data_IF_726105061404
#
_entry.id   IF_726105061404
#
_cell.length_a   1.000
_cell.length_b   1.000
_cell.length_c   1.000
_cell.angle_alpha   90.00
_cell.angle_beta   90.00
_cell.angle_gamma   90.00
#
_symmetry.space_group_name_H-M   'P 1'
#
loop_
_entity.id
_entity.type
_entity.pdbx_description
1 polymer ?
#
# COMPACT_ATOMS: atom_id res chain seq x y z
N UNK A 1 28.15 -6.53 21.91
CA UNK A 1 27.83 -6.02 22.58
C UNK A 1 27.10 -5.04 22.20
N UNK A 2 25.47 -5.09 21.84
CA UNK A 2 24.73 -4.38 21.04
C UNK A 2 24.19 -3.62 21.74
N UNK A 3 24.25 -2.01 21.63
CA UNK A 3 23.84 -0.88 22.84
C UNK A 3 22.23 -0.83 21.92
N UNK A 4 21.58 -1.36 22.66
CA UNK A 4 19.86 -0.92 22.50
C UNK A 4 19.70 0.41 23.04
N UNK A 5 19.44 1.44 21.84
CA UNK A 5 19.50 2.86 22.48
C UNK A 5 17.58 2.64 22.55
N UNK A 6 17.43 3.00 23.72
CA UNK A 6 15.59 3.32 23.83
C UNK A 6 15.83 5.12 23.37
N UNK A 7 14.09 4.42 22.53
CA UNK A 7 13.58 5.99 21.90
C UNK A 7 12.52 6.54 22.54
N UNK A 8 13.26 8.01 23.07
CA UNK A 8 12.54 8.57 23.54
C UNK A 8 11.53 9.41 23.58
N UNK A 9 10.08 9.13 24.42
CA UNK A 9 8.94 9.59 23.95
C UNK A 9 8.02 10.29 23.14
N UNK A 10 7.49 8.82 22.34
CA UNK A 10 6.30 8.93 21.41
C UNK A 10 5.80 7.74 20.95
N UNK A 11 6.71 6.54 20.93
CA UNK A 11 6.46 5.42 20.61
C UNK A 11 5.50 4.36 21.33
N UNK A 12 5.26 4.79 22.31
CA UNK A 12 4.76 3.65 23.09
C UNK A 12 3.10 3.11 22.67
N UNK A 13 2.76 3.57 21.56
CA UNK A 13 1.21 3.30 21.29
C UNK A 13 1.07 2.39 19.83
N UNK A 14 1.99 2.86 19.40
CA UNK A 14 1.82 1.96 17.76
C UNK A 14 2.81 0.09 18.20
N UNK A 15 3.32 0.12 19.41
CA UNK A 15 4.35 -0.79 19.61
C UNK A 15 3.17 -2.01 20.43
N UNK A 16 1.90 -1.52 21.24
CA UNK A 16 0.99 -1.99 22.10
C UNK A 16 -0.57 -2.52 20.84
N UNK A 17 -0.19 -2.16 19.56
CA UNK A 17 -0.91 -2.48 18.63
C UNK A 17 -0.27 -4.12 18.04
N UNK A 18 1.15 -3.96 18.23
CA UNK A 18 1.55 -5.14 17.46
C UNK A 18 1.91 -6.55 17.74
N UNK A 19 0.94 -6.53 18.58
CA UNK A 19 0.56 -8.20 18.90
C UNK A 19 0.33 -8.56 17.23
N UNK A 20 0.99 -9.90 16.89
CA UNK A 20 0.49 -10.70 15.93
C UNK A 20 -0.98 -11.53 16.07
N UNK A 21 -1.32 -11.67 17.04
CA UNK A 21 -2.58 -11.96 17.29
C UNK A 21 -3.78 -11.20 17.54
N UNK A 22 -3.69 -10.03 18.19
CA UNK A 22 -4.33 -8.82 18.35
C UNK A 22 -4.39 -8.09 16.84
N UNK A 23 -3.52 -7.94 15.73
CA UNK A 23 -3.79 -7.73 14.65
C UNK A 23 -5.07 -8.48 13.39
N UNK A 24 -4.69 -10.22 13.73
CA UNK A 24 -5.24 -10.86 13.25
C UNK A 24 -6.82 -10.61 14.05
N UNK A 25 -7.44 -10.97 15.05
CA UNK A 25 -8.61 -10.53 15.78
C UNK A 25 -8.91 -8.95 15.20
N UNK A 26 -7.89 -7.50 15.08
CA UNK A 26 -8.71 -7.03 14.49
C UNK A 26 -8.80 -6.70 13.07
N UNK A 27 -8.20 -7.88 12.27
CA UNK A 27 -8.41 -7.59 10.79
C UNK A 27 -10.06 -8.42 10.67
N UNK A 28 -10.03 -9.40 11.58
CA UNK A 28 -11.24 -10.09 11.35
C UNK A 28 -12.72 -8.83 11.75
N UNK A 29 -12.51 -8.23 12.72
CA UNK A 29 -13.14 -7.07 13.13
C UNK A 29 -13.67 -6.04 11.98
N UNK A 30 -12.27 -5.69 11.17
CA UNK A 30 -12.81 -4.73 10.34
C UNK A 30 -13.25 -5.28 9.23
N UNK A 31 -13.33 -6.66 9.15
CA UNK A 31 -13.94 -7.34 7.59
C UNK A 31 -15.28 -7.66 8.16
N UNK A 32 -16.05 -8.02 9.09
CA UNK A 32 -17.14 -8.53 9.42
C UNK A 32 -17.85 -6.86 9.40
N UNK A 33 -17.34 -5.72 9.31
CA UNK A 33 -18.42 -4.57 9.26
C UNK A 33 -19.45 -4.62 10.43
N UNK A 34 -20.27 -4.11 10.39
CA UNK A 34 -21.23 -3.30 11.50
C UNK A 34 -21.91 -4.52 11.20
N UNK A 35 -21.82 -5.69 11.15
CA UNK A 35 -22.75 -7.46 11.38
C UNK A 35 -21.45 -7.43 12.51
N UNK A 36 -20.62 -7.29 12.74
CA UNK A 36 -19.63 -7.92 13.46
C UNK A 36 -19.58 -9.31 13.86
N UNK A 37 -18.69 -9.67 14.50
CA UNK A 37 -18.04 -11.18 14.48
C UNK A 37 -18.26 -11.71 15.95
N UNK A 38 -18.41 -12.34 16.41
CA UNK A 38 -18.44 -13.79 17.64
C UNK A 38 -17.21 -13.96 18.47
N UNK A 39 -17.18 -14.24 19.54
CA UNK A 39 -16.01 -14.31 20.44
C UNK A 39 -15.76 -15.95 19.85
N UNK A 40 -16.33 -16.89 19.62
CA UNK A 40 -16.78 -18.36 18.99
C UNK A 40 -15.79 -18.26 17.72
N UNK A 41 -16.30 -17.27 16.89
CA UNK A 41 -16.07 -17.03 15.37
C UNK A 41 -14.57 -16.51 14.76
N UNK A 42 -14.45 -15.68 16.23
CA UNK A 42 -12.98 -15.17 16.26
C UNK A 42 -11.69 -16.28 16.69
N UNK A 43 -12.34 -16.93 17.25
CA UNK A 43 -11.69 -18.35 17.81
C UNK A 43 -11.55 -19.00 16.94
N UNK A 44 -12.39 -19.55 16.03
CA UNK A 44 -12.26 -20.46 14.76
C UNK A 44 -11.89 -20.48 13.37
N UNK A 45 -11.61 -18.89 13.57
CA UNK A 45 -10.75 -17.89 12.28
C UNK A 45 -9.34 -17.81 12.45
N UNK A 46 -9.02 -17.30 13.97
CA UNK A 46 -7.53 -17.16 13.88
C UNK A 46 -7.19 -18.26 14.21
N UNK A 47 -7.69 -19.15 14.99
CA UNK A 47 -7.24 -20.55 15.55
C UNK A 47 -6.42 -20.14 17.13
N UNK A 48 -6.80 -18.88 17.42
CA UNK A 48 -6.48 -18.81 19.15
C UNK A 48 -7.21 -19.46 20.09
N UNK A 49 -7.32 -19.47 21.25
CA UNK A 49 -7.86 -20.43 22.17
C UNK A 49 -8.61 -19.31 22.59
N UNK A 50 -10.46 -19.85 22.78
CA UNK A 50 -11.11 -18.78 23.72
C UNK A 50 -10.73 -18.31 24.87
N UNK A 51 -9.84 -18.52 25.63
CA UNK A 51 -9.24 -17.51 26.37
C UNK A 51 -8.02 -15.96 26.24
N UNK A 52 -7.16 -17.00 25.04
CA UNK A 52 -6.58 -15.92 24.26
C UNK A 52 -7.49 -14.68 23.81
N UNK A 53 -8.89 -14.91 23.01
CA UNK A 53 -9.72 -14.37 22.09
C UNK A 53 -10.00 -13.22 23.06
N UNK A 54 -10.81 -13.59 24.27
CA UNK A 54 -11.51 -13.28 25.32
C UNK A 54 -10.11 -12.08 26.25
N UNK A 55 -9.03 -12.26 25.74
CA UNK A 55 -8.06 -11.23 26.59
C UNK A 55 -7.65 -10.24 25.52
N UNK A 56 -7.71 -10.54 24.62
CA UNK A 56 -7.56 -9.74 23.61
C UNK A 56 -8.59 -8.79 23.06
N UNK A 57 -10.06 -9.17 23.19
CA UNK A 57 -10.90 -8.66 23.28
C UNK A 57 -11.57 -7.65 24.11
N UNK A 58 -11.13 -8.20 25.04
CA UNK A 58 -11.62 -7.32 26.45
C UNK A 58 -10.22 -6.16 26.25
N UNK A 59 -9.05 -6.51 26.44
CA UNK A 59 -8.23 -5.18 26.21
C UNK A 59 -8.50 -4.44 24.81
N UNK A 60 -8.77 -4.77 23.62
CA UNK A 60 -9.30 -3.55 22.50
C UNK A 60 -10.76 -2.82 22.78
N UNK A 61 -11.58 -3.78 23.58
CA UNK A 61 -12.58 -2.98 24.47
C UNK A 61 -12.64 -1.37 25.21
N UNK A 62 -11.21 -1.88 26.04
CA UNK A 62 -10.41 -1.16 27.38
C UNK A 62 -10.17 0.10 26.71
N UNK A 63 -9.52 -0.43 25.73
CA UNK A 63 -8.76 0.88 24.49
C UNK A 63 -9.94 1.38 23.74
N UNK A 64 -11.23 1.20 23.80
CA UNK A 64 -12.31 1.86 22.82
C UNK A 64 -12.06 1.59 21.37
N UNK A 65 -11.19 0.70 20.87
CA UNK A 65 -11.23 0.35 19.61
C UNK A 65 -12.22 -0.97 18.91
N UNK A 66 -13.07 -1.67 19.61
CA UNK A 66 -13.84 -2.43 19.57
C UNK A 66 -15.39 -2.19 20.48
N UNK A 67 -16.31 -2.40 20.43
CA UNK A 67 -17.60 -2.33 21.16
C UNK A 67 -18.60 -3.35 20.85
N UNK A 68 -19.41 -3.83 21.83
CA UNK A 68 -20.23 -4.75 21.18
C UNK A 68 -21.85 -4.32 20.46
N UNK A 69 -22.11 -4.99 19.47
CA UNK A 69 -22.90 -4.93 18.40
C UNK A 69 -24.21 -5.27 18.62
N UNK A 70 -24.55 -5.13 20.04
CA UNK A 70 -25.79 -6.03 20.18
C UNK A 70 -26.09 -7.71 20.21
N UNK A 71 -27.05 -8.13 20.99
CA UNK A 71 -26.82 -9.12 21.12
C UNK A 71 -28.29 -9.36 19.30
N UNK A 72 -27.27 -10.94 18.82
CA UNK A 72 -28.09 -11.52 17.54
C UNK A 72 -28.98 -12.31 18.52
N UNK A 73 -30.38 -12.56 18.17
CA UNK A 73 -31.07 -13.31 18.10
C UNK A 73 -30.81 -15.22 17.75
N UNK A 74 -30.41 -15.78 18.88
CA UNK A 74 -29.77 -17.09 18.80
C UNK A 74 -30.77 -18.20 18.14
N UNK A 75 -31.26 -19.03 17.50
CA UNK A 75 -31.73 -20.02 17.18
C UNK A 75 -31.39 -21.64 18.04
N UNK A 76 -32.23 -20.72 19.15
CA UNK A 76 -31.71 -22.33 20.41
C UNK A 76 -30.42 -22.01 21.21
N UNK A 77 -29.90 -20.92 21.63
CA UNK A 77 -28.41 -21.22 22.59
C UNK A 77 -29.02 -19.62 23.36
N UNK A 78 -27.60 -19.51 24.52
CA UNK A 78 -27.34 -18.01 24.98
C UNK A 78 -27.13 -17.12 24.05
N UNK A 79 -27.51 -16.26 24.64
CA UNK A 79 -27.32 -14.61 23.32
C UNK A 79 -25.62 -14.61 23.40
N UNK A 80 -25.66 -14.56 22.17
CA UNK A 80 -23.63 -14.54 21.59
C UNK A 80 -23.57 -13.10 21.91
N UNK A 81 -22.35 -12.96 22.44
CA UNK A 81 -21.86 -11.52 22.09
C UNK A 81 -21.18 -11.06 21.08
N UNK A 82 -21.80 -10.00 20.37
CA UNK A 82 -21.24 -9.90 18.93
C UNK A 82 -20.38 -8.68 19.10
N UNK A 83 -19.11 -8.49 18.59
CA UNK A 83 -18.01 -7.49 18.74
C UNK A 83 -18.17 -6.82 17.39
N UNK A 84 -17.68 -5.60 17.14
CA UNK A 84 -17.57 -4.79 16.04
C UNK A 84 -16.03 -4.13 16.32
N UNK A 85 -15.67 -3.48 15.30
CA UNK A 85 -14.44 -2.41 15.27
C UNK A 85 -15.64 -1.25 15.79
N UNK A 86 -14.63 -0.54 16.39
CA UNK A 86 -14.94 1.04 16.08
C UNK A 86 -14.23 2.30 15.15
N UNK A 87 -14.79 2.48 13.97
CA UNK A 87 -13.85 3.39 13.19
C UNK A 87 -13.04 4.19 13.76
N UNK A 88 -14.20 5.27 13.91
CA UNK A 88 -13.62 6.46 14.68
C UNK A 88 -12.65 6.27 15.92
N UNK A 89 -12.48 5.17 16.25
CA UNK A 89 -11.05 5.05 17.62
C UNK A 89 -9.98 5.81 17.31
N UNK A 90 -9.38 5.58 16.07
CA UNK A 90 -8.00 6.38 15.36
C UNK A 90 -8.70 6.62 14.30
N UNK A 91 -7.30 7.05 13.72
CA UNK A 91 -7.20 7.50 12.14
C UNK A 91 -5.49 7.06 11.42
N UNK A 92 -5.72 7.35 10.28
CA UNK A 92 -4.38 7.74 9.67
C UNK A 92 -4.40 8.39 8.60
N UNK A 93 -3.32 9.37 8.85
CA UNK A 93 -3.05 10.55 7.63
C UNK A 93 -2.64 9.83 6.71
N UNK A 94 -2.89 9.88 5.25
CA UNK A 94 -2.21 9.74 4.32
C UNK A 94 -1.86 11.31 3.44
N UNK A 95 -0.33 11.20 2.91
CA UNK A 95 -0.18 11.93 2.44
C UNK A 95 0.57 12.30 1.19
N UNK A 96 -0.11 12.68 -0.32
CA UNK A 96 0.38 12.55 -1.13
C UNK A 96 1.17 13.80 -2.02
N UNK A 97 2.52 14.01 -2.26
CA UNK A 97 3.29 15.26 -3.05
C UNK A 97 3.27 14.83 -4.16
N UNK A 98 2.56 15.32 -5.18
CA UNK A 98 2.61 14.97 -6.69
C UNK A 98 3.36 15.86 -7.08
N UNK A 99 3.62 16.78 -8.55
CA UNK A 99 4.84 16.98 -8.87
C UNK A 99 4.27 19.17 -8.87
N UNK A 100 2.76 19.07 -8.89
CA UNK A 100 1.61 19.85 -8.91
C UNK A 100 1.08 20.27 -7.76
N UNK A 101 0.74 19.42 -7.10
CA UNK A 101 -0.22 19.10 -5.96
C UNK A 101 0.24 18.75 -4.43
N UNK A 102 -0.50 19.01 -3.40
CA UNK A 102 -0.37 18.11 -2.59
C UNK A 102 -1.78 17.81 -1.87
N UNK A 103 -2.19 16.30 -1.56
CA UNK A 103 -3.22 15.78 -1.60
C UNK A 103 -3.02 15.25 -0.05
N UNK A 104 -4.06 15.58 0.60
CA UNK A 104 -4.04 14.78 1.99
C UNK A 104 -5.75 14.16 2.56
N UNK A 105 -5.33 12.98 2.85
CA UNK A 105 -6.79 12.42 3.57
C UNK A 105 -6.16 11.90 5.45
N UNK A 106 -7.49 11.79 5.72
CA UNK A 106 -7.58 11.44 7.21
C UNK A 106 -8.29 10.16 7.15
N UNK A 107 -7.91 9.08 7.50
CA UNK A 107 -8.74 8.18 7.24
C UNK A 107 -9.58 7.94 9.05
N UNK A 108 -10.27 6.97 8.79
CA UNK A 108 -11.29 5.93 10.05
C UNK A 108 -9.84 5.00 10.31
N UNK A 109 -10.19 4.11 11.08
CA UNK A 109 -9.70 2.32 11.19
C UNK A 109 -10.02 1.57 10.03
N UNK A 110 -11.42 1.89 9.28
CA UNK A 110 -11.88 1.30 7.86
C UNK A 110 -10.88 1.48 6.68
N UNK A 111 -9.88 2.56 6.91
CA UNK A 111 -9.36 3.29 5.90
C UNK A 111 -10.70 4.27 5.14
N UNK A 112 -11.98 4.57 5.32
CA UNK A 112 -13.00 5.60 5.47
C UNK A 112 -12.27 6.78 5.26
N UNK A 113 -12.17 7.72 4.54
CA UNK A 113 -12.04 9.09 4.42
C UNK A 113 -12.74 10.27 5.73
N UNK A 114 -12.33 10.79 6.48
CA UNK A 114 -13.00 11.67 7.31
C UNK A 114 -12.55 12.54 6.77
N UNK A 115 -11.54 13.20 6.15
CA UNK A 115 -11.43 14.69 5.93
C UNK A 115 -10.36 14.30 4.46
N UNK A 116 -10.79 15.14 3.87
CA UNK A 116 -9.68 15.36 2.48
C UNK A 116 -9.67 16.72 1.73
N UNK A 117 -7.98 17.05 1.79
CA UNK A 117 -7.99 18.49 1.23
C UNK A 117 -6.85 18.12 0.61
N UNK A 118 -7.20 19.11 -0.98
CA UNK A 118 -6.75 19.28 -1.63
C UNK A 118 -6.18 20.67 -2.34
N UNK A 119 -4.64 21.32 -2.98
CA UNK A 119 -3.93 22.26 -2.91
C UNK A 119 -3.36 22.38 -3.98
N UNK A 120 -2.78 23.16 -4.79
CA UNK A 120 -1.76 23.61 -5.27
C UNK A 120 -0.37 23.47 -4.09
N UNK A 121 0.80 22.92 -4.99
CA UNK A 121 1.96 22.97 -4.50
C UNK A 121 3.00 22.42 -5.67
N UNK A 122 4.08 23.36 -5.37
CA UNK A 122 5.16 22.67 -6.22
C UNK A 122 6.81 22.23 -5.85
N UNK A 123 6.79 21.15 -6.22
CA UNK A 123 7.76 19.92 -5.78
C UNK A 123 9.56 20.29 -5.89
N UNK A 124 9.21 21.13 -6.83
CA UNK A 124 10.61 21.97 -7.14
C UNK A 124 10.74 23.63 -6.56
N UNK A 125 10.08 23.58 -5.31
CA UNK A 125 10.05 24.73 -4.52
C UNK A 125 11.45 24.19 -3.19
N UNK A 126 11.84 22.90 -3.35
CA UNK A 126 12.83 22.24 -2.40
C UNK A 126 12.33 21.66 -0.94
N UNK A 127 13.27 21.33 -0.76
CA UNK A 127 12.42 19.65 0.10
C UNK A 127 12.10 19.91 1.19
N UNK A 128 13.02 21.20 1.96
CA UNK A 128 12.51 21.97 3.28
C UNK A 128 11.59 22.58 3.29
N UNK A 129 11.04 23.58 2.18
CA UNK A 129 9.88 24.62 2.12
C UNK A 129 8.96 23.50 1.87
N UNK A 130 8.74 22.62 0.94
CA UNK A 130 7.84 21.91 0.74
C UNK A 130 7.24 21.11 2.21
N UNK A 131 7.88 20.45 2.89
CA UNK A 131 7.93 19.40 4.24
C UNK A 131 7.19 20.74 4.87
N UNK A 132 7.53 21.89 5.37
CA UNK A 132 7.67 22.85 5.80
C UNK A 132 5.84 22.85 5.79
N UNK A 133 5.61 23.48 4.66
CA UNK A 133 4.23 23.35 4.35
C UNK A 133 3.53 22.33 4.37
N UNK A 134 3.65 21.01 3.55
CA UNK A 134 3.14 19.86 4.03
C UNK A 134 2.59 19.93 5.19
N UNK A 135 3.27 20.31 6.72
CA UNK A 135 3.57 19.71 7.64
C UNK A 135 2.19 21.08 8.81
N UNK A 136 2.37 22.23 8.43
CA UNK A 136 1.13 23.35 8.30
C UNK A 136 0.18 22.82 8.02
N UNK A 137 -0.23 21.94 6.41
CA UNK A 137 -1.53 21.77 6.16
C UNK A 137 -2.10 20.70 7.13
N UNK A 138 -1.25 19.61 7.65
CA UNK A 138 -1.80 18.81 8.00
C UNK A 138 -2.18 19.24 9.53
N UNK A 139 -1.38 19.88 10.61
CA UNK A 139 -2.09 20.93 11.45
C UNK A 139 -3.81 21.56 10.99
N UNK A 140 -3.41 22.03 10.28
CA UNK A 140 -4.37 22.90 9.70
C UNK A 140 -5.36 21.95 9.53
N UNK A 141 -5.58 21.02 9.05
CA UNK A 141 -6.42 19.59 8.61
C UNK A 141 -7.03 18.88 10.01
N UNK A 142 -6.13 18.70 10.64
CA UNK A 142 -5.85 17.71 11.60
C UNK A 142 -6.80 18.76 12.72
N UNK A 143 -6.73 19.97 12.91
CA UNK A 143 -7.33 21.36 13.72
C UNK A 143 -8.59 21.29 13.46
N UNK A 144 -8.87 21.34 12.19
CA UNK A 144 -10.77 20.94 11.66
C UNK A 144 -12.07 20.36 12.27
N UNK A 145 -10.93 19.11 12.34
CA UNK A 145 -11.08 17.75 12.35
C UNK A 145 -11.64 17.30 13.55
N UNK A 146 -11.15 18.26 14.61
CA UNK A 146 -10.80 18.14 16.38
C UNK A 146 -12.37 17.80 16.77
N UNK A 147 -12.84 17.12 17.19
CA UNK A 147 -14.62 17.21 17.69
C UNK A 147 -14.40 18.97 18.91
N UNK A 148 -15.67 19.20 18.54
CA UNK A 148 -15.43 20.79 18.82
C UNK A 148 -15.93 20.48 20.55
N UNK A 149 -14.77 21.05 21.42
CA UNK A 149 -14.57 20.56 22.67
C UNK A 149 -14.32 22.08 23.43
N UNK A 150 -14.97 22.87 23.77
CA UNK A 150 -14.70 23.97 24.83
C UNK A 150 -13.64 25.33 24.64
N UNK A 151 -13.77 26.55 24.73
CA UNK A 151 -13.40 27.45 25.01
C UNK A 151 -12.47 27.35 26.34
N UNK A 152 -11.50 28.51 26.13
CA UNK A 152 -10.92 28.66 27.45
C UNK A 152 -11.53 29.25 28.45
N UNK A 153 -12.14 28.02 29.19
CA UNK A 153 -13.06 28.76 30.33
C UNK A 153 -11.96 29.43 31.37
N UNK A 154 -11.67 30.44 31.63
CA UNK A 154 -12.16 31.54 32.56
C UNK A 154 -11.21 30.77 34.11
N UNK A 155 -9.92 31.40 34.06
CA UNK A 155 -8.96 31.41 35.77
C UNK A 155 -10.61 32.46 36.45
N UNK A 156 -11.14 32.22 37.29
CA UNK A 156 -11.71 32.60 38.57
C UNK A 156 -11.62 31.50 39.69
N UNK A 157 -11.33 32.39 41.02
CA UNK A 157 -10.65 31.64 41.99
C UNK A 157 -11.35 30.41 42.85
N UNK A 158 -10.46 29.56 43.71
CA UNK A 158 -11.17 28.76 44.58
C UNK A 158 -11.48 29.95 45.73
N UNK A 159 -12.62 29.36 46.21
CA UNK A 159 -13.36 29.63 47.61
C UNK A 159 -13.99 28.37 48.33
N UNK A 160 -13.24 28.93 49.93
CA UNK A 160 -12.82 27.71 51.09
C UNK A 160 -14.68 27.28 51.32
N UNK A 161 -13.75 25.85 51.74
CA UNK A 161 -15.14 25.25 52.40
C UNK A 161 -15.90 25.60 54.00
N UNK A 162 -16.70 24.88 54.16
CA UNK A 162 -16.98 24.66 55.46
C UNK A 162 -18.36 23.31 55.43
N UNK A 163 -18.21 22.71 56.99
CA UNK A 163 -18.41 21.26 57.19
C UNK A 163 -19.82 21.59 57.45
N UNK A 164 -20.75 20.48 57.25
CA UNK A 164 -22.22 20.30 57.64
C UNK A 164 -22.77 18.69 57.92
N UNK A 165 -22.73 18.00 59.41
CA UNK A 165 -23.59 16.87 59.87
C UNK A 165 -24.80 16.31 58.74
N UNK A 166 -24.64 15.04 58.79
CA UNK A 166 -25.90 14.04 57.95
C UNK A 166 -27.45 14.07 59.13
N UNK A 167 -28.39 13.03 58.50
CA UNK A 167 -28.98 12.56 58.94
C UNK A 167 -29.55 11.02 58.28
N UNK A 168 -29.70 9.99 58.87
CA UNK A 168 -29.75 8.31 58.43
C UNK A 168 -31.39 8.75 58.04
N UNK A 169 -31.51 7.72 56.55
CA UNK A 169 -32.89 7.25 56.05
C UNK A 169 -33.01 6.37 55.39
N UNK A 170 -33.68 5.41 55.59
CA UNK A 170 -33.88 4.07 55.40
C UNK A 170 -34.96 4.02 54.44
N UNK A 171 -34.73 3.02 53.13
CA UNK A 171 -35.78 2.31 52.29
C UNK A 171 -35.78 2.60 50.88
N UNK A 172 -36.12 1.26 50.30
CA UNK A 172 -37.09 0.62 49.26
C UNK A 172 -36.02 0.33 47.58
N UNK A 173 -36.39 -0.89 47.64
CA UNK A 173 -36.56 -1.41 46.39
C UNK A 173 -36.99 -0.60 45.03
N UNK A 174 -35.83 -0.78 44.21
CA UNK A 174 -36.04 0.76 42.79
C UNK A 174 -35.12 -0.19 41.73
N UNK A 175 -35.60 -1.17 40.90
CA UNK A 175 -35.21 -1.55 39.54
C UNK A 175 -35.24 -0.69 38.40
N UNK A 176 -34.28 -0.25 37.94
CA UNK A 176 -33.98 1.00 36.98
C UNK A 176 -32.94 0.18 36.25
N UNK A 177 -33.24 0.34 34.78
CA UNK A 177 -32.26 -0.09 33.64
C UNK A 177 -30.74 0.44 33.14
N UNK A 178 -30.21 -0.11 32.00
CA UNK A 178 -29.30 0.51 31.52
C UNK A 178 -28.36 1.50 31.91
N UNK A 179 -27.13 0.29 32.47
CA UNK A 179 -25.51 0.80 32.12
C UNK A 179 -25.20 1.07 30.93
N UNK A 180 -25.83 2.36 30.02
CA UNK A 180 -24.94 2.86 29.17
C UNK A 180 -24.05 3.88 29.93
N UNK A 181 -22.37 2.67 29.98
CA UNK A 181 -21.19 3.58 30.80
C UNK A 181 -20.50 4.33 28.86
N UNK A 182 -20.29 5.44 29.65
CA UNK A 182 -20.03 5.89 27.85
C UNK A 182 -18.58 5.81 27.42
N UNK A 183 -18.53 5.76 25.98
CA UNK A 183 -17.77 4.89 25.22
C UNK A 183 -16.46 6.25 25.22
N UNK A 184 -15.43 6.21 25.62
CA UNK A 184 -14.44 7.25 25.50
C UNK A 184 -14.37 8.26 25.05
N UNK A 185 -14.58 9.44 25.46
CA UNK A 185 -14.08 10.69 25.35
C UNK A 185 -12.57 10.82 25.18
N UNK A 186 -12.17 10.32 24.61
CA UNK A 186 -10.76 10.72 24.49
C UNK A 186 -10.88 11.99 22.92
N UNK A 187 -9.97 12.63 22.95
CA UNK A 187 -9.39 13.25 21.25
C UNK A 187 -8.77 12.20 20.38
N UNK A 188 -9.68 12.68 19.03
CA UNK A 188 -9.21 11.95 18.27
C UNK A 188 -7.33 11.04 17.46
N UNK A 189 -7.28 10.17 17.90
CA UNK A 189 -6.22 9.35 17.82
C UNK A 189 -5.35 9.79 16.48
N UNK A 190 -4.71 10.11 16.36
CA UNK A 190 -4.05 9.57 15.33
C UNK A 190 -2.41 8.75 14.93
N UNK A 191 -2.31 7.85 13.97
CA UNK A 191 -1.88 6.63 14.25
C UNK A 191 -0.19 7.07 14.28
N UNK A 192 -0.37 7.75 12.84
CA UNK A 192 0.71 8.06 12.36
C UNK A 192 0.64 8.36 10.90
N UNK A 193 1.43 9.22 10.20
CA UNK A 193 1.48 9.56 8.38
C UNK A 193 2.10 8.54 7.79
N UNK A 194 1.50 8.13 6.37
CA UNK A 194 2.08 7.43 5.41
C UNK A 194 2.48 8.66 4.32
N UNK A 195 3.43 8.82 3.41
CA UNK A 195 3.64 9.64 2.94
C UNK A 195 4.39 9.33 1.49
N UNK A 196 3.70 9.63 0.22
CA UNK A 196 3.77 9.02 -0.87
C UNK A 196 4.21 10.26 -1.91
N UNK A 197 5.17 9.99 -2.61
CA UNK A 197 5.53 10.59 -3.30
C UNK A 197 6.33 10.46 -4.98
N UNK A 198 6.85 10.75 -5.71
CA UNK A 198 7.58 10.28 -6.75
C UNK A 198 8.51 9.75 -6.91
N UNK A 199 9.10 8.25 -7.38
CA UNK A 199 10.81 8.03 -7.13
C UNK A 199 11.43 8.33 -7.95
N UNK A 200 12.50 7.88 -7.90
CA UNK A 200 13.09 7.45 -7.60
C UNK A 200 13.13 7.51 -5.69
N UNK A 201 13.11 6.40 -4.79
CA UNK A 201 13.32 6.69 -3.50
C UNK A 201 13.91 5.31 -2.57
N UNK A 202 14.53 5.45 -1.30
CA UNK A 202 14.45 4.16 -0.75
C UNK A 202 13.76 4.51 0.59
N UNK A 203 12.52 3.51 0.32
CA UNK A 203 11.52 3.91 1.56
C UNK A 203 11.87 3.20 2.86
N UNK A 204 13.05 2.03 2.19
CA UNK A 204 13.47 1.60 3.82
C UNK A 204 14.17 2.44 4.80
N UNK A 205 14.95 3.29 4.17
CA UNK A 205 16.07 4.56 4.94
C UNK A 205 15.17 5.59 4.62
N UNK A 206 13.82 5.81 4.17
CA UNK A 206 12.87 7.30 4.20
C UNK A 206 13.93 8.49 3.83
N UNK A 207 14.64 7.66 2.58
CA UNK A 207 15.23 8.94 1.73
C UNK A 207 14.97 9.23 0.36
N UNK A 208 14.66 10.30 -0.24
CA UNK A 208 14.56 10.52 -1.78
C UNK A 208 15.60 10.36 -2.62
N UNK A 209 15.74 10.30 -3.70
CA UNK A 209 16.90 9.93 -4.70
C UNK A 209 16.61 10.80 -5.76
N UNK A 210 17.28 11.26 -6.65
CA UNK A 210 16.90 12.07 -8.15
C UNK A 210 15.72 11.61 -8.62
N UNK A 211 14.82 12.54 -8.33
CA UNK A 211 13.55 12.41 -8.29
C UNK A 211 13.71 13.36 -9.90
N UNK A 212 12.53 13.16 -11.35
CA UNK A 212 13.21 14.05 -12.39
C UNK A 212 12.42 15.34 -12.17
N UNK A 213 13.23 16.29 -12.54
CA UNK A 213 12.82 17.79 -12.65
C UNK A 213 12.85 18.30 -11.45
N UNK A 214 13.57 17.66 -9.99
CA UNK A 214 13.60 18.08 -8.37
C UNK A 214 14.65 17.63 -7.83
N UNK A 215 16.09 17.82 -8.72
CA UNK A 215 17.24 17.39 -7.79
C UNK A 215 17.65 17.95 -7.01
N UNK A 216 16.94 18.57 -6.37
CA UNK A 216 17.13 18.89 -4.76
C UNK A 216 17.10 17.97 -3.72
N UNK A 217 15.85 16.90 -3.91
CA UNK A 217 15.36 15.89 -3.72
C UNK A 217 16.51 14.71 -2.78
N UNK A 218 17.41 14.97 -4.26
CA UNK A 218 18.45 13.69 -3.99
C UNK A 218 19.38 13.28 -2.49
N UNK A 219 18.58 12.40 -2.23
CA UNK A 219 19.40 11.79 -0.64
C UNK A 219 18.88 12.68 0.31
N UNK A 220 17.85 13.61 0.19
CA UNK A 220 17.37 13.81 1.14
C UNK A 220 16.51 13.01 2.01
N UNK A 221 16.47 13.49 3.21
CA UNK A 221 15.76 12.63 4.82
C UNK A 221 14.49 12.69 4.85
N UNK A 222 13.47 12.45 3.77
CA UNK A 222 12.12 12.88 3.94
C UNK A 222 11.24 12.40 4.84
N UNK A 223 11.61 11.68 5.40
CA UNK A 223 10.75 10.19 6.42
C UNK A 223 10.97 11.64 7.94
N UNK A 224 12.61 11.13 8.23
CA UNK A 224 12.96 11.78 9.35
C UNK A 224 12.61 13.48 9.78
N UNK A 225 12.98 14.22 8.62
CA UNK A 225 12.77 15.41 8.60
C UNK A 225 10.47 15.65 8.99
N UNK A 226 10.11 15.24 7.79
CA UNK A 226 8.84 14.98 8.15
C UNK A 226 7.80 14.83 9.60
N UNK A 227 8.64 13.41 9.76
CA UNK A 227 8.58 12.95 11.39
C UNK A 227 8.60 13.87 12.24
N UNK A 228 9.97 14.71 12.30
CA UNK A 228 9.99 15.70 13.48
C UNK A 228 9.63 16.93 13.47
N UNK A 229 8.68 17.31 12.23
CA UNK A 229 8.32 18.28 11.53
C UNK A 229 6.12 17.90 12.27
N UNK A 230 5.84 17.03 12.59
CA UNK A 230 4.56 16.49 12.39
C UNK A 230 4.50 16.24 14.02
N UNK A 231 5.50 15.90 14.84
CA UNK A 231 5.71 14.62 16.06
C UNK A 231 4.83 13.48 15.45
N UNK A 232 5.22 13.00 14.38
CA UNK A 232 4.39 11.44 14.23
C UNK A 232 5.03 10.31 13.67
N UNK A 233 5.23 9.54 13.90
CA UNK A 233 5.45 8.50 13.04
C UNK A 233 5.16 8.20 11.05
N UNK A 234 5.94 8.37 10.54
CA UNK A 234 6.25 8.41 9.24
C UNK A 234 6.45 7.22 8.44
N UNK A 235 5.66 6.78 7.69
CA UNK A 235 6.13 5.85 6.66
C UNK A 235 6.30 6.51 5.05
N UNK A 236 7.13 6.40 4.55
CA UNK A 236 7.49 6.69 3.36
C UNK A 236 7.44 5.79 2.20
N UNK A 237 7.12 5.54 1.16
CA UNK A 237 6.74 4.59 -0.45
C UNK A 237 6.50 5.44 -1.44
N UNK A 238 6.50 5.26 -2.91
CA UNK A 238 6.42 5.52 -4.01
C UNK A 238 4.81 5.92 -4.02
N UNK A 239 3.94 6.73 -4.84
CA UNK A 239 3.11 7.16 -5.12
C UNK A 239 2.01 6.02 -5.67
N UNK A 240 2.70 5.65 -6.74
CA UNK A 240 1.99 4.52 -7.51
C UNK A 240 2.35 2.73 -6.10
N UNK A 241 3.05 2.29 -5.76
CA UNK A 241 3.12 1.61 -4.91
C UNK A 241 1.89 1.96 -3.71
N UNK A 242 2.34 3.29 -2.70
CA UNK A 242 1.05 3.62 -2.03
C UNK A 242 -0.49 3.15 -2.97
N UNK A 243 -0.55 3.50 -3.80
CA UNK A 243 -2.28 3.44 -4.25
C UNK A 243 -2.70 2.38 -4.92
N UNK A 244 -1.38 1.26 -5.29
CA UNK A 244 -1.24 0.25 -5.05
C UNK A 244 -1.92 -0.75 -4.06
N UNK A 245 -1.20 -0.47 -2.95
CA UNK A 245 -1.24 -1.10 -1.23
C UNK A 245 -2.82 -0.58 -0.94
N UNK A 246 -3.59 0.20 -1.12
CA UNK A 246 -4.87 0.69 -0.52
C UNK A 246 -5.72 0.31 -1.95
N UNK A 247 -5.45 0.00 -2.79
CA UNK A 247 -6.35 -0.80 -3.88
C UNK A 247 -6.50 -2.59 -3.37
N UNK A 248 -5.17 -2.76 -2.88
CA UNK A 248 -4.78 -4.37 -2.53
C UNK A 248 -5.46 -5.00 -1.28
N UNK A 249 -5.94 -3.85 -0.16
CA UNK A 249 -6.57 -4.21 1.11
C UNK A 249 -8.17 -3.92 1.04
N UNK A 250 -8.28 -3.77 -0.52
CA UNK A 250 -9.71 -3.21 -0.39
C UNK A 250 -10.92 -5.14 -0.64
N UNK A 251 -11.71 -5.52 0.25
CA UNK A 251 -12.66 -6.25 0.13
C UNK A 251 -12.68 -6.87 -1.15
N UNK A 252 -12.14 -8.32 -2.01
CA UNK A 252 -12.39 -8.91 -3.31
C UNK A 252 -11.21 -8.35 -4.05
N UNK A 253 -10.12 -7.70 -4.02
CA UNK A 253 -9.38 -6.93 -4.67
C UNK A 253 -8.39 -8.64 -4.83
N UNK A 254 -7.93 -8.63 -6.23
CA UNK A 254 -6.74 -9.42 -7.20
C UNK A 254 -5.99 -9.36 -5.88
N UNK A 255 -5.27 -10.93 -6.42
CA UNK A 255 -4.17 -11.08 -5.37
C UNK A 255 -2.93 -10.69 -5.87
N UNK A 256 -2.96 -11.05 -7.88
CA UNK A 256 -1.93 -10.17 -8.49
C UNK A 256 -2.58 -9.64 -9.39
N UNK A 257 -1.71 -7.80 -9.51
CA UNK A 257 -2.34 -7.24 -10.38
C UNK A 257 -1.43 -5.80 -10.50
N UNK A 258 -0.88 -5.17 -11.85
CA UNK A 258 -0.33 -3.75 -11.40
C UNK A 258 -1.62 -2.52 -11.77
N UNK A 259 -1.08 -1.30 -11.16
CA UNK A 259 -1.86 -0.36 -10.44
C UNK A 259 -0.81 0.65 -11.49
N UNK A 260 -1.19 1.03 -13.17
CA UNK A 260 -0.58 1.95 -13.92
C UNK A 260 -1.02 3.00 -13.73
N UNK A 261 -0.37 4.25 -13.34
CA UNK A 261 -0.79 5.22 -13.38
C UNK A 261 0.18 6.21 -14.32
N UNK A 262 -1.16 7.18 -14.92
CA UNK A 262 -0.28 8.27 -15.99
C UNK A 262 -1.32 9.93 -15.55
N UNK A 263 -0.19 10.19 -15.46
CA UNK A 263 -0.14 11.70 -14.67
C UNK A 263 0.93 12.65 -15.39
N UNK A 264 1.47 13.41 -14.29
CA UNK A 264 2.67 14.31 -15.08
C UNK A 264 3.89 13.23 -15.14
N UNK A 265 4.05 11.87 -14.72
CA UNK A 265 4.63 10.88 -15.39
C UNK A 265 3.71 9.81 -15.11
N UNK A 266 4.92 8.52 -15.52
CA UNK A 266 3.98 7.34 -15.96
C UNK A 266 5.23 6.26 -14.85
N UNK A 267 4.35 5.80 -14.06
CA UNK A 267 4.96 4.64 -13.00
C UNK A 267 3.64 3.55 -13.12
N UNK A 268 4.13 1.85 -12.24
CA UNK A 268 3.58 0.92 -11.75
C UNK A 268 3.63 1.13 -10.12
N UNK A 269 2.53 0.50 -9.22
CA UNK A 269 2.23 -0.23 -8.32
C UNK A 269 2.04 -1.33 -8.60
N UNK A 270 3.11 -2.36 -8.03
CA UNK A 270 2.78 -3.92 -8.49
C UNK A 270 2.38 -4.55 -6.97
N UNK A 271 1.78 -5.77 -7.46
CA UNK A 271 1.12 -5.99 -6.44
C UNK A 271 0.99 -7.70 -6.85
N UNK A 272 1.86 -9.13 -6.41
CA UNK A 272 1.98 -10.01 -6.43
C UNK A 272 1.87 -11.05 -5.04
N UNK A 273 1.05 -12.04 -5.45
CA UNK A 273 0.35 -13.30 -3.89
C UNK A 273 -0.33 -11.95 -2.94
N UNK A 274 -0.91 -11.01 -3.36
CA UNK A 274 -1.72 -9.94 -2.13
C UNK A 274 -0.77 -9.37 -1.52
N UNK A 275 0.52 -9.02 -1.39
CA UNK A 275 1.71 -8.21 -1.45
C UNK A 275 2.38 -7.28 -2.46
N UNK A 276 2.33 -5.90 -1.85
CA UNK A 276 2.98 -5.14 -2.97
C UNK A 276 4.54 -5.10 -3.10
N UNK A 277 5.02 -5.46 -4.49
CA UNK A 277 5.95 -5.75 -4.75
C UNK A 277 6.97 -4.44 -4.77
N UNK A 278 7.61 -4.49 -3.89
CA UNK A 278 9.11 -3.02 -3.92
C UNK A 278 10.44 -3.24 -4.52
N UNK A 279 10.54 -4.60 -4.56
CA UNK A 279 12.08 -4.91 -4.91
C UNK A 279 12.92 -4.85 -3.95
N UNK A 280 14.13 -5.67 -3.59
CA UNK A 280 14.92 -5.40 -2.69
C UNK A 280 15.79 -4.11 -2.88
N UNK A 281 16.10 -3.56 -3.87
CA UNK A 281 16.47 -1.78 -3.91
C UNK A 281 15.37 -1.01 -4.17
N UNK A 282 14.22 -1.49 -3.60
CA UNK A 282 13.34 -0.24 -3.61
C UNK A 282 12.61 0.74 -4.80
N UNK A 283 13.40 -0.02 -6.26
CA UNK A 283 13.02 -0.16 -7.20
C UNK A 283 11.76 -0.65 -8.31
N UNK A 284 11.21 -1.51 -7.75
CA UNK A 284 10.32 -2.15 -8.72
C UNK A 284 8.88 -1.40 -9.20
N UNK A 285 8.66 -1.55 -10.41
CA UNK A 285 7.78 -0.55 -10.89
C UNK A 285 7.87 0.62 -11.45
N UNK A 286 9.18 0.84 -11.64
CA UNK A 286 9.64 2.07 -12.64
C UNK A 286 9.45 1.89 -13.77
N UNK A 287 8.16 1.57 -14.49
CA UNK A 287 7.88 1.44 -15.42
C UNK A 287 7.75 2.58 -16.58
N UNK A 288 7.63 3.12 -16.32
CA UNK A 288 7.70 4.74 -17.10
C UNK A 288 9.24 4.59 -17.92
N UNK A 289 10.21 4.09 -16.85
CA UNK A 289 11.71 4.29 -17.82
C UNK A 289 11.93 2.98 -18.66
N UNK A 290 11.24 2.34 -19.13
CA UNK A 290 11.21 0.73 -19.87
C UNK A 290 11.35 1.30 -21.00
N UNK A 291 12.76 0.97 -21.83
CA UNK A 291 12.87 1.39 -23.41
C UNK A 291 12.07 0.44 -23.97
N UNK A 292 11.18 0.96 -24.91
CA UNK A 292 10.64 -0.06 -25.93
C UNK A 292 10.65 0.64 -27.41
N UNK A 293 11.20 1.99 -27.42
CA UNK A 293 11.75 1.93 -28.59
C UNK A 293 13.14 2.47 -28.68
N UNK A 294 14.16 1.95 -29.31
CA UNK A 294 16.03 1.65 -29.52
C UNK A 294 16.01 2.84 -30.17
N UNK A 295 15.86 3.66 -31.02
CA UNK A 295 15.79 4.83 -31.75
C UNK A 295 14.56 6.07 -31.21
N UNK A 296 14.30 5.98 -30.12
CA UNK A 296 13.27 6.80 -29.40
C UNK A 296 14.16 8.27 -28.67
N UNK A 297 12.85 9.57 -28.52
CA UNK A 297 14.03 10.63 -28.30
C UNK A 297 14.76 9.90 -26.86
N UNK A 298 15.28 11.30 -26.31
CA UNK A 298 16.00 11.08 -25.04
C UNK A 298 15.22 11.11 -23.84
N UNK A 299 15.17 10.45 -22.60
CA UNK A 299 14.60 10.60 -21.64
C UNK A 299 15.40 10.95 -20.15
N UNK A 300 14.72 11.97 -19.66
CA UNK A 300 15.25 12.48 -18.43
C UNK A 300 16.44 11.65 -17.72
N UNK A 301 15.92 10.41 -17.44
CA UNK A 301 16.72 8.91 -17.01
C UNK A 301 17.93 8.80 -16.95
N UNK A 302 18.39 9.27 -18.80
CA UNK A 302 19.53 9.00 -19.33
C UNK A 302 19.65 7.80 -20.52
N UNK A 303 18.44 7.29 -20.51
CA UNK A 303 17.98 6.55 -21.58
C UNK A 303 17.54 6.75 -23.28
N UNK A 304 17.04 6.05 -23.54
CA UNK A 304 16.20 6.65 -24.77
C UNK A 304 14.91 5.95 -24.99
N UNK A 305 14.04 6.27 -25.58
CA UNK A 305 12.32 5.72 -26.23
C UNK A 305 11.91 4.71 -25.02
N UNK A 306 11.82 5.55 -23.47
CA UNK A 306 11.29 5.13 -22.45
C UNK A 306 9.77 5.06 -22.74
N UNK A 307 8.91 4.35 -21.94
CA UNK A 307 7.53 4.44 -22.61
C UNK A 307 7.37 5.78 -21.57
N UNK A 308 7.38 6.74 -20.36
CA UNK A 308 7.07 7.75 -20.15
C UNK A 308 7.01 8.68 -21.35
N UNK A 309 8.18 8.98 -21.65
CA UNK A 309 8.52 9.84 -22.92
C UNK A 309 7.95 10.13 -24.08
N UNK A 310 7.58 8.17 -24.17
CA UNK A 310 6.84 8.40 -25.39
C UNK A 310 5.58 8.53 -25.40
N UNK A 311 4.73 7.94 -24.10
CA UNK A 311 3.24 8.11 -23.80
C UNK A 311 3.29 9.70 -23.27
N UNK A 312 4.08 10.94 -22.95
CA UNK A 312 4.13 12.01 -22.56
C UNK A 312 3.74 12.76 -23.95
N UNK A 313 4.68 12.39 -24.66
CA UNK A 313 4.70 13.12 -25.81
C UNK A 313 3.38 12.62 -26.64
N UNK A 314 2.92 11.56 -26.41
CA UNK A 314 2.16 11.62 -27.58
C UNK A 314 0.40 12.64 -27.07
N UNK A 315 0.24 12.53 -25.58
CA UNK A 315 -0.55 13.07 -24.48
C UNK A 315 -0.57 14.75 -25.04
N UNK A 316 1.15 15.07 -25.12
CA UNK A 316 1.27 16.75 -25.44
C UNK A 316 0.29 17.43 -26.99
N UNK A 317 0.97 16.26 -27.85
CA UNK A 317 0.25 16.20 -29.06
C UNK A 317 -1.37 16.11 -29.31
N UNK A 318 -1.72 16.02 -28.28
CA UNK A 318 -3.65 15.37 -27.93
C UNK A 318 -4.25 13.92 -28.76
N UNK A 319 -2.62 12.82 -29.10
CA UNK A 319 -2.97 11.89 -29.41
C UNK A 319 -2.71 10.84 -28.12
N UNK A 320 -4.42 10.79 -27.95
CA UNK A 320 -4.74 9.61 -26.54
C UNK A 320 -4.85 8.05 -27.28
N UNK A 321 -5.19 8.35 -27.93
CA UNK A 321 -5.09 6.81 -28.71
C UNK A 321 -3.70 6.39 -28.75
N UNK A 322 -2.80 6.96 -29.24
CA UNK A 322 -0.99 6.49 -29.21
C UNK A 322 -0.71 6.26 -28.00
N UNK A 323 -1.29 7.20 -27.10
CA UNK A 323 -0.93 7.22 -25.86
C UNK A 323 -1.03 6.22 -25.17
N UNK A 324 -2.50 5.58 -25.30
CA UNK A 324 -3.12 4.30 -24.46
C UNK A 324 -2.10 3.63 -24.79
N UNK A 325 -2.19 3.41 -26.95
CA UNK A 325 -1.41 1.62 -27.74
C UNK A 325 -0.02 2.10 -26.60
N UNK A 326 0.59 2.86 -26.53
CA UNK A 326 1.95 3.15 -25.87
C UNK A 326 1.96 2.76 -24.28
N UNK A 327 1.22 2.93 -23.62
CA UNK A 327 1.32 2.25 -22.45
C UNK A 327 0.34 1.06 -21.99
N UNK A 328 -0.04 0.83 -23.13
CA UNK A 328 -0.64 -1.03 -23.14
C UNK A 328 0.72 -1.83 -23.49
N UNK A 329 1.29 -1.10 -24.28
CA UNK A 329 3.19 -2.03 -24.72
C UNK A 329 3.60 -2.34 -23.34
N UNK A 330 3.41 -1.25 -22.16
CA UNK A 330 4.30 -1.59 -20.63
C UNK A 330 3.04 -2.52 -20.06
N UNK A 331 2.01 -2.20 -19.75
CA UNK A 331 1.50 -3.04 -19.70
C UNK A 331 1.29 -4.72 -19.92
N UNK A 332 1.04 -5.26 -20.86
CA UNK A 332 1.52 -6.09 -21.72
C UNK A 332 3.09 -6.65 -21.32
N UNK A 333 4.10 -6.14 -20.94
CA UNK A 333 4.94 -6.33 -20.40
C UNK A 333 5.18 -6.80 -19.27
N UNK A 334 4.62 -6.30 -18.02
CA UNK A 334 4.17 -6.56 -16.59
C UNK A 334 3.19 -7.89 -16.84
N UNK A 335 2.31 -8.27 -17.50
CA UNK A 335 1.26 -9.35 -17.91
C UNK A 335 1.95 -10.32 -17.94
N UNK A 336 3.07 -10.49 -18.95
CA UNK A 336 4.24 -11.52 -19.08
C UNK A 336 5.16 -11.64 -18.21
N UNK A 337 5.59 -10.85 -17.57
CA UNK A 337 7.02 -11.07 -17.27
C UNK A 337 6.47 -11.44 -15.54
N UNK A 338 5.50 -10.61 -15.49
CA UNK A 338 5.30 -10.63 -13.78
C UNK A 338 3.49 -11.94 -13.24
N UNK A 339 3.14 -12.03 -14.75
CA UNK A 339 1.82 -13.49 -14.54
C UNK A 339 0.70 -12.62 -13.74
N UNK A 340 0.47 -11.33 -14.05
CA UNK A 340 -0.36 -10.70 -13.33
C UNK A 340 -1.88 -10.86 -13.30
N UNK A 341 -2.70 -10.96 -12.84
CA UNK A 341 -3.93 -11.63 -13.05
C UNK A 341 -5.08 -10.44 -13.62
N UNK A 342 -4.76 -9.21 -13.28
CA UNK A 342 -5.23 -7.72 -13.40
C UNK A 342 -4.63 -6.41 -13.81
N UNK A 343 -4.95 -5.44 -15.24
CA UNK A 343 -4.45 -4.34 -14.96
C UNK A 343 -5.32 -3.65 -14.56
N UNK A 344 -4.73 -2.43 -13.75
CA UNK A 344 -5.47 -1.34 -13.00
C UNK A 344 -4.86 0.09 -13.62
N UNK A 345 -5.96 1.00 -14.48
CA UNK A 345 -5.04 2.47 -15.08
C UNK A 345 -5.63 3.36 -13.77
N UNK A 346 -4.94 4.20 -13.80
CA UNK A 346 -5.35 5.98 -12.97
C UNK A 346 -4.41 7.06 -13.55
N UNK A 347 -4.51 7.66 -12.84
CA UNK A 347 -3.72 8.73 -12.44
C UNK A 347 -4.66 9.68 -13.36
N UNK A 348 -4.50 11.39 -13.54
CA UNK A 348 -5.46 11.95 -14.05
C UNK A 348 -5.45 12.45 -15.48
N UNK A 349 -4.48 11.84 -16.25
CA UNK A 349 -4.61 11.65 -17.75
C UNK A 349 -5.51 10.56 -18.08
N UNK A 350 -5.07 9.02 -17.50
CA UNK A 350 -6.42 8.41 -17.39
C UNK A 350 -7.90 8.53 -17.56
N UNK A 351 -8.02 9.63 -16.04
CA UNK A 351 -9.22 9.67 -15.84
C UNK A 351 -10.24 11.00 -16.52
N UNK A 352 -9.31 11.59 -17.49
CA UNK A 352 -9.48 12.53 -18.20
C UNK A 352 -10.45 11.77 -19.46
N UNK A 353 -9.42 10.40 -19.53
CA UNK A 353 -10.21 9.42 -20.83
C UNK A 353 -10.26 8.33 -20.94
N UNK A 354 -11.21 7.69 -19.55
CA UNK A 354 -10.69 6.76 -19.25
C UNK A 354 -11.21 5.88 -19.90
N UNK A 355 -12.12 5.97 -20.92
CA UNK A 355 -12.21 4.66 -21.91
C UNK A 355 -11.26 4.40 -23.01
N UNK A 356 -10.80 5.35 -23.75
CA UNK A 356 -9.41 5.39 -24.62
C UNK A 356 -8.30 5.02 -24.03
N UNK A 357 -7.84 5.19 -22.57
CA UNK A 357 -7.01 4.25 -22.23
C UNK A 357 -7.37 3.17 -21.73
N UNK A 358 -8.40 2.88 -21.63
CA UNK A 358 -9.29 1.60 -21.13
C UNK A 358 -8.92 0.12 -22.21
N UNK A 359 -9.67 0.83 -23.19
CA UNK A 359 -10.22 -0.11 -24.73
C UNK A 359 -8.55 -0.06 -24.75
N UNK A 360 -7.97 1.11 -25.76
CA UNK A 360 -6.52 0.94 -26.22
C UNK A 360 -5.78 0.23 -25.49
N UNK A 361 -5.46 0.02 -23.97
CA UNK A 361 -4.50 -0.99 -23.61
C UNK A 361 -5.14 -2.08 -23.84
N UNK A 362 -6.59 -3.30 -23.34
CA UNK A 362 -7.19 -4.24 -23.78
C UNK A 362 -6.93 -4.69 -25.13
N UNK A 363 -6.90 -3.56 -26.43
CA UNK A 363 -6.79 -4.03 -27.62
C UNK A 363 -5.32 -4.28 -27.56
N UNK A 364 -4.69 -3.59 -26.98
CA UNK A 364 -3.01 -4.37 -27.08
C UNK A 364 -2.41 -5.45 -26.48
N UNK A 365 -3.46 -5.48 -25.45
CA UNK A 365 -3.14 -7.24 -24.46
C UNK A 365 -4.12 -7.76 -25.52
N UNK A 366 -5.07 -7.27 -25.70
CA UNK A 366 -5.85 -8.82 -27.35
C UNK A 366 -4.96 -9.05 -28.48
N UNK A 367 -4.48 -8.26 -29.03
CA UNK A 367 -3.59 -8.22 -30.17
C UNK A 367 -2.20 -9.32 -29.78
N UNK A 368 -2.23 -9.56 -28.31
CA UNK A 368 -0.84 -10.14 -27.97
C UNK A 368 -1.11 -11.55 -27.40
N UNK A 369 -2.79 -11.71 -27.32
CA UNK A 369 -3.39 -12.74 -26.64
C UNK A 369 -2.98 -13.40 -25.34
N UNK A 370 -2.95 -11.90 -24.25
CA UNK A 370 -3.40 -11.81 -23.07
C UNK A 370 -4.31 -12.12 -22.06
N UNK A 371 -4.51 -12.47 -21.16
CA UNK A 371 -6.02 -12.52 -20.87
C UNK A 371 -6.10 -11.82 -19.60
N UNK A 372 -5.53 -10.95 -19.56
CA UNK A 372 -5.48 -9.86 -18.29
C UNK A 372 -6.36 -8.68 -18.54
N UNK A 373 -7.33 -8.84 -17.80
CA UNK A 373 -8.85 -7.61 -18.25
C UNK A 373 -8.24 -6.07 -17.37
N UNK A 374 -8.63 -5.37 -18.37
CA UNK A 374 -7.78 -3.84 -18.20
C UNK A 374 -8.83 -3.42 -17.74
N UNK A 375 -9.09 -2.48 -16.46
CA UNK A 375 -10.02 -1.30 -15.70
C UNK A 375 -9.63 -0.02 -15.58
N UNK A 376 -10.17 0.81 -15.23
CA UNK A 376 -9.71 1.84 -14.52
C UNK A 376 -10.21 2.18 -13.48
N UNK A 377 -8.79 2.03 -12.25
CA UNK A 377 -9.40 2.40 -10.84
C UNK A 377 -9.94 2.94 -10.55
N UNK A 378 -11.49 3.22 -10.12
CA UNK A 378 -12.43 4.45 -9.61
C UNK A 378 -11.76 4.10 -7.98
N UNK A 379 -11.33 5.18 -7.54
CA UNK A 379 -10.67 5.55 -7.11
C UNK A 379 -10.21 7.10 -6.29
N UNK A 380 -10.98 7.68 -6.62
CA UNK A 380 -10.07 9.79 -6.19
C UNK A 380 -9.67 9.57 -5.35
N UNK A 381 -8.30 10.06 -5.53
CA UNK A 381 -7.03 10.23 -4.50
C UNK A 381 -6.65 9.01 -3.77
N UNK A 382 -7.00 8.05 -4.89
CA UNK A 382 -6.20 7.01 -4.61
C UNK A 382 -4.45 6.59 -4.03
N UNK A 383 -3.95 7.44 -4.37
CA UNK A 383 -2.15 7.73 -3.71
C UNK A 383 -2.48 8.00 -2.42
N UNK A 384 -3.31 8.97 -2.19
CA UNK A 384 -2.94 9.82 -0.75
C UNK A 384 -4.32 8.50 0.40
N UNK A 385 -5.33 7.93 0.07
CA UNK A 385 -5.79 6.80 0.67
C UNK A 385 -4.90 5.84 0.87
N UNK A 386 -4.16 5.22 -0.31
CA UNK A 386 -3.15 4.46 -0.27
C UNK A 386 -2.20 4.62 0.41
N UNK A 387 -1.87 5.90 0.85
CA UNK A 387 -0.40 6.16 1.63
C UNK A 387 -0.91 6.55 3.01
N UNK A 388 -2.22 6.18 3.54
CA UNK A 388 -2.62 6.20 4.86
C UNK A 388 -2.50 4.78 5.38
N UNK A 389 -2.02 3.66 4.22
CA UNK A 389 -2.92 2.37 4.35
C UNK A 389 -1.08 1.86 4.88
N UNK A 390 -0.30 2.95 4.53
CA UNK A 390 1.23 2.61 5.16
C UNK A 390 1.19 2.43 6.60
N UNK A 391 0.37 3.18 7.21
CA UNK A 391 0.28 2.76 9.26
C UNK A 391 -0.70 2.55 9.22
N UNK A 392 -2.12 2.51 8.13
CA UNK A 392 -2.86 1.50 8.50
C UNK A 392 -3.08 0.03 8.46
N UNK A 393 -2.11 -0.09 7.28
CA UNK A 393 -2.29 -2.20 6.98
C UNK A 393 -1.70 -2.79 8.04
N UNK A 394 -0.67 -2.46 8.58
CA UNK A 394 0.34 -3.23 9.55
C UNK A 394 -0.51 -3.23 10.78
N UNK A 395 -1.53 -2.65 11.46
CA UNK A 395 -2.18 -2.22 12.27
C UNK A 395 -3.45 -4.05 12.27
N UNK A 396 -3.93 -4.19 11.12
CA UNK A 396 -4.41 -5.67 10.66
C UNK A 396 -3.79 -6.78 10.52
N UNK A 397 -2.43 -6.21 10.46
CA UNK A 397 -1.21 -7.72 10.11
C UNK A 397 -1.12 -7.62 8.70
N UNK A 398 -1.48 -7.00 7.96
CA UNK A 398 -1.54 -6.80 6.47
C UNK A 398 0.11 -6.27 6.58
N UNK A 399 1.00 -6.72 6.61
CA UNK A 399 2.47 -6.29 6.90
C UNK A 399 2.79 -6.06 5.25
N UNK A 400 2.99 -4.28 5.43
CA UNK A 400 3.28 -3.81 3.30
C UNK A 400 4.66 -4.53 3.17
N UNK A 401 5.43 -4.51 4.07
CA UNK A 401 6.95 -4.86 3.64
C UNK A 401 6.83 -7.12 3.72
N UNK A 402 6.48 -7.27 3.64
CA UNK A 402 6.05 -8.85 3.60
C UNK A 402 6.28 -9.47 2.28
N UNK A 403 7.45 -10.13 2.24
CA UNK A 403 7.47 -10.87 0.90
C UNK A 403 6.15 -11.85 0.71
N UNK A 404 6.11 -12.03 -1.14
CA UNK A 404 4.65 -12.93 -1.13
C UNK A 404 4.69 -13.97 -0.31
N UNK A 405 4.19 -14.18 0.21
CA UNK A 405 3.90 -16.04 0.74
C UNK A 405 3.91 -16.64 -0.43
N UNK A 406 4.41 -17.84 -0.65
CA UNK A 406 4.42 -18.54 -1.34
C UNK A 406 2.96 -19.35 -1.26
N UNK A 407 2.64 -19.17 -2.79
CA UNK A 407 0.95 -20.08 -2.52
C UNK A 407 1.09 -21.12 -1.76
N UNK A 408 -0.55 -21.12 -0.62
CA UNK A 408 -0.55 -22.63 -0.19
C UNK A 408 -0.61 -23.49 -1.40
N UNK A 409 -0.43 -24.35 -1.29
CA UNK A 409 -0.46 -25.54 -1.80
C UNK A 409 -1.40 -26.01 -2.37
N UNK A 410 -2.23 -26.16 -3.92
CA UNK A 410 -3.66 -26.71 -3.62
C UNK A 410 -4.35 -27.70 -3.15
N UNK A 411 -5.04 -27.50 -2.00
CA UNK A 411 -4.94 -29.35 -1.14
C UNK A 411 -5.16 -30.23 -1.96
N UNK A 412 -3.87 -30.83 -1.61
CA UNK A 412 -4.04 -32.45 -2.39
C UNK A 412 -5.53 -33.12 -1.76
N UNK A 413 -6.13 -33.17 -2.74
CA UNK A 413 -7.29 -33.66 -2.81
C UNK A 413 -6.42 -35.59 -2.24
N UNK A 414 -7.31 -36.19 -1.13
CA UNK A 414 -6.73 -37.29 -0.84
C UNK A 414 -6.36 -38.41 -2.04
N UNK A 415 -5.97 -39.01 -2.10
CA UNK A 415 -5.33 -39.74 -3.40
C UNK A 415 -6.50 -40.78 -3.15
N UNK A 416 -6.99 -41.04 -3.96
CA UNK A 416 -7.85 -42.31 -4.44
C UNK A 416 -7.38 -43.36 -3.60
N UNK A 417 -7.89 -44.39 -2.87
CA UNK A 417 -7.34 -45.14 -2.49
C UNK A 417 -6.77 -46.29 -3.01
N UNK A 418 -6.23 -47.58 -3.35
CA UNK A 418 -5.48 -48.08 -4.03
C UNK A 418 -6.95 -48.99 -4.47
N UNK A 419 -6.77 -48.52 -5.87
CA UNK A 419 -8.10 -49.78 -6.67
C UNK A 419 -7.43 -51.31 -6.78
N UNK A 420 -7.84 -52.50 -6.37
CA UNK A 420 -7.62 -53.68 -6.74
C UNK A 420 -6.79 -53.95 -7.77
N UNK A 421 -5.70 -54.58 -7.79
CA UNK A 421 -4.61 -54.63 -8.54
C UNK A 421 -5.34 -56.03 -9.68
N UNK A 422 -5.27 -55.61 -11.36
CA UNK A 422 -5.15 -56.59 -12.02
C UNK A 422 -4.29 -56.93 -12.85
N UNK A 423 -3.24 -57.53 -12.45
CA UNK A 423 -2.31 -58.95 -12.97
C UNK A 423 -2.20 -58.46 -14.84
N UNK A 424 -1.46 -57.53 -14.83
CA UNK A 424 -1.15 -57.47 -16.51
C UNK A 424 -0.36 -58.72 -16.92
N UNK A 425 -0.71 -59.41 -18.42
CA UNK A 425 -0.06 -60.49 -18.66
C UNK A 425 0.79 -60.34 -19.54
N UNK A 426 2.24 -61.04 -19.52
CA UNK A 426 3.68 -60.39 -20.40
C UNK A 426 3.75 -60.75 -21.71
N UNK A 427 4.08 -59.45 -22.14
CA UNK A 427 4.78 -59.42 -23.31
C UNK A 427 5.87 -58.93 -23.71
N UNK A 428 7.00 -59.57 -24.35
CA UNK A 428 8.87 -59.34 -24.54
C UNK A 428 9.08 -58.81 -24.88
N UNK A 429 10.37 -58.62 -24.09
CA UNK A 429 12.01 -57.95 -24.31
C UNK A 429 12.00 -57.21 -25.16
N UNK A 430 12.59 -55.74 -24.72
CA UNK A 430 13.34 -54.77 -25.06
C UNK A 430 14.39 -54.87 -26.03
N UNK A 431 14.57 -54.69 -27.13
CA UNK A 431 15.86 -54.52 -27.89
C UNK A 431 16.71 -53.42 -27.58
N UNK A 432 17.89 -53.13 -27.63
CA UNK A 432 18.84 -52.22 -27.29
C UNK A 432 18.89 -50.96 -27.95
N UNK A 433 18.48 -50.13 -26.80
CA UNK A 433 18.77 -48.41 -27.27
C UNK A 433 19.80 -47.59 -28.05
N UNK A 434 19.67 -47.19 -28.88
CA UNK A 434 20.72 -46.17 -29.30
C UNK A 434 21.73 -45.22 -28.99
N UNK A 435 23.19 -45.44 -28.82
CA UNK A 435 24.09 -44.58 -27.98
C UNK A 435 23.74 -43.11 -28.82
N UNK A 436 23.25 -42.15 -27.98
CA UNK A 436 23.59 -40.99 -28.74
C UNK A 436 25.65 -40.58 -28.65
N UNK A 437 26.06 -40.06 -30.17
CA UNK A 437 27.41 -39.75 -30.18
C UNK A 437 27.02 -38.06 -29.69
N UNK A 438 28.68 -37.43 -29.02
CA UNK A 438 28.56 -36.03 -29.08
C UNK A 438 29.33 -35.62 -30.24
N UNK A 439 28.47 -34.43 -30.79
CA UNK A 439 29.12 -33.27 -31.43
C UNK A 439 30.30 -32.89 -31.87
N UNK A 440 30.88 -32.43 -32.47
CA UNK A 440 32.43 -31.97 -32.55
C UNK A 440 32.06 -30.81 -32.12
N UNK A 441 33.49 -30.16 -31.81
CA UNK A 441 34.01 -29.10 -31.45
C UNK A 441 34.00 -28.08 -32.51
N UNK A 442 33.88 -26.68 -32.58
CA UNK A 442 34.18 -25.41 -33.31
C UNK A 442 35.29 -24.93 -32.98
N UNK A 443 36.45 -24.44 -33.44
CA UNK A 443 37.35 -23.73 -33.39
C UNK A 443 37.29 -22.28 -33.63
N UNK A 444 38.13 -21.43 -32.87
CA UNK A 444 37.76 -19.99 -32.59
C UNK A 444 38.17 -18.89 -33.91
N UNK A 445 37.45 -17.80 -33.37
CA UNK A 445 37.34 -16.52 -34.20
C UNK A 445 38.90 -15.75 -34.57
N UNK A 446 38.93 -14.66 -35.73
CA UNK A 446 40.93 -14.58 -35.86
C UNK A 446 40.64 -13.14 -34.91
N UNK A 447 41.39 -13.42 -34.56
CA UNK A 447 42.11 -11.61 -34.30
C UNK A 447 42.04 -10.28 -34.96
N UNK A 448 41.89 -9.39 -34.46
CA UNK A 448 42.23 -8.27 -35.61
C UNK A 448 43.71 -7.59 -35.53
N UNK A 449 44.41 -7.70 -36.50
CA UNK A 449 45.50 -6.82 -37.41
C UNK A 449 45.92 -5.58 -37.15
N UNK A 450 46.92 -5.51 -36.42
CA UNK A 450 47.20 -4.43 -36.20
C UNK A 450 48.91 -4.33 -37.06
N UNK A 451 48.43 -2.84 -38.18
CA UNK A 451 48.99 -2.67 -38.83
C UNK A 451 49.42 -1.49 -39.50
N UNK A 452 50.38 -0.63 -38.77
CA UNK A 452 51.34 0.15 -38.65
C UNK A 452 51.86 1.27 -39.93
N UNK A 453 51.56 2.72 -39.52
CA UNK A 453 52.40 3.70 -39.92
C UNK A 453 53.23 3.78 -41.13
N UNK A 454 52.89 4.75 -42.33
CA UNK A 454 53.83 5.33 -43.12
C UNK A 454 54.13 6.93 -43.08
N UNK A 455 54.38 7.51 -42.94
CA UNK A 455 55.42 8.81 -43.10
C UNK A 455 55.05 9.30 -44.22
N UNK A 456 55.23 10.63 -44.01
CA UNK A 456 55.70 11.56 -45.33
C UNK A 456 55.19 11.94 -47.20
N UNK A 457 54.81 12.83 -46.83
CA UNK A 457 54.91 14.06 -48.24
C UNK A 457 53.91 14.89 -48.41
N UNK A 458 53.78 16.19 -47.63
CA UNK A 458 54.53 17.38 -48.21
C UNK A 458 54.20 18.04 -49.26
N UNK A 459 53.39 19.40 -48.85
CA UNK A 459 53.53 20.97 -49.39
C UNK A 459 52.34 21.05 -49.97
N UNK A 460 51.34 21.85 -49.74
CA UNK A 460 51.67 23.38 -49.53
C UNK A 460 50.31 23.98 -50.56
N UNK A 461 49.39 25.14 -50.40
CA UNK A 461 49.23 26.19 -51.28
C UNK A 461 47.93 25.76 -51.42
N UNK A 462 46.62 26.87 -51.20
CA UNK A 462 46.02 27.96 -50.91
C UNK A 462 44.87 28.22 -50.11
#
# INVERSE_FOLDING_TARGET
MTVMTRDPGGGANLAALRGHNAALVLDLLRTAGEAGISRLELAGRTGLTPQAVSKITARLRAEGLAAEAGRRASTGGKPRTVLRLVPAAAHALGIHLDRDALTLALTDLTGAPVALRHRPLTLTDGPERVLATTAEEVRALLAATAPAGEGPDGEGPVGEGTDGEGTDGEGTDGKGPDDENPVGKGPARVLGAGLAMPGPLDHRRGVAGRVTGAAMWDGFPVRDVLAARLGLPVALDKDTNAAALGLAVRPGAPRSFAYVHLGTGLGAGLVVGGAPLRGERTGAGELGHQTVQLDGPPCACGARGCLEVLCLAAVVRGDLAEAARILGTGAANLVRLLDIDRVLLGGRTVLAAPGVFADGTAAVLAGLRLPAPVEVADAPHAVALGAAQLVLAPVFGLDPDREPAPDPAPARKPAPGPTPESHPEPHPASGPEPTLKPAPDSAPAPAPESGRDRSSEGRTIR
#
